data_IF_281888940522
#
_entry.id   IF_281888940522
#
_cell.length_a   1.000
_cell.length_b   1.000
_cell.length_c   1.000
_cell.angle_alpha   90.00
_cell.angle_beta   90.00
_cell.angle_gamma   90.00
#
_symmetry.space_group_name_H-M   'P 1'
#
loop_
_entity.id
_entity.type
_entity.pdbx_description
1 polymer ?
#
# COMPACT_ATOMS: atom_id res chain seq x y z
N UNK A 1 -13.40 14.16 -1.24
CA UNK A 1 -12.09 15.61 -1.04
C UNK A 1 -13.05 15.54 0.58
N UNK A 2 -12.37 16.65 1.27
CA UNK A 2 -12.51 16.59 2.94
C UNK A 2 -13.94 17.38 2.87
N UNK A 3 -15.08 17.32 3.51
CA UNK A 3 -16.21 17.82 3.87
C UNK A 3 -16.40 19.40 3.76
N UNK A 4 -15.48 19.85 4.60
CA UNK A 4 -15.73 21.41 4.03
C UNK A 4 -13.99 21.70 3.81
N UNK A 5 -13.54 21.85 2.58
CA UNK A 5 -12.57 22.03 1.89
C UNK A 5 -11.54 23.40 2.66
N UNK A 6 -10.27 23.36 3.14
CA UNK A 6 -9.74 24.40 3.73
C UNK A 6 -8.75 24.98 2.64
N UNK A 7 -8.03 25.66 2.42
CA UNK A 7 -6.68 26.72 1.68
C UNK A 7 -6.10 25.21 1.78
N UNK A 8 -4.99 25.23 0.38
CA UNK A 8 -4.40 24.11 0.01
C UNK A 8 -4.85 22.68 0.22
N UNK A 9 -6.04 22.33 0.49
CA UNK A 9 -6.72 21.28 -0.07
C UNK A 9 -6.40 20.80 -1.25
N UNK A 10 -6.68 21.10 -2.34
CA UNK A 10 -5.90 20.47 -3.53
C UNK A 10 -4.17 20.11 -4.05
N UNK A 11 -3.91 19.03 -4.70
CA UNK A 11 -2.29 19.29 -5.14
C UNK A 11 -2.23 20.05 -5.98
N UNK A 12 -0.77 20.51 -6.08
CA UNK A 12 -0.46 21.21 -6.85
C UNK A 12 -0.32 20.72 -8.33
N UNK A 13 -0.67 20.15 -8.36
CA UNK A 13 -0.73 18.62 -9.99
C UNK A 13 -1.82 18.05 -10.22
N UNK A 14 -3.16 18.86 -9.30
CA UNK A 14 -4.54 17.45 -9.01
C UNK A 14 -4.62 17.59 -10.87
N UNK A 15 -4.77 18.63 -11.57
CA UNK A 15 -5.47 19.14 -13.14
C UNK A 15 -4.74 18.15 -13.58
N UNK A 16 -3.18 17.81 -13.16
CA UNK A 16 -2.59 17.06 -14.63
C UNK A 16 -2.73 15.73 -14.65
N UNK A 17 -3.21 15.50 -13.45
CA UNK A 17 -3.35 13.36 -13.51
C UNK A 17 -2.43 13.19 -13.82
N UNK A 18 -2.36 12.08 -15.02
CA UNK A 18 -1.38 11.31 -15.00
C UNK A 18 0.12 11.45 -15.56
N UNK A 19 0.15 13.30 -16.13
CA UNK A 19 1.04 13.71 -16.85
C UNK A 19 2.02 14.22 -15.58
N UNK A 20 1.79 14.00 -14.17
CA UNK A 20 2.47 14.78 -13.17
C UNK A 20 3.74 14.04 -13.01
N UNK A 21 4.02 12.66 -13.77
CA UNK A 21 4.95 12.25 -13.73
C UNK A 21 6.30 13.33 -14.50
N UNK A 22 5.99 13.84 -15.76
CA UNK A 22 6.67 14.79 -15.82
C UNK A 22 7.51 15.98 -15.10
N UNK A 23 6.85 16.07 -14.05
CA UNK A 23 7.38 16.87 -13.03
C UNK A 23 8.97 16.54 -12.30
N UNK A 24 9.08 14.85 -12.62
CA UNK A 24 10.11 14.64 -12.15
C UNK A 24 10.80 14.02 -13.32
N UNK A 25 10.55 13.72 -13.89
CA UNK A 25 11.68 13.28 -15.59
C UNK A 25 12.56 13.95 -15.47
N UNK A 26 12.41 14.79 -15.75
CA UNK A 26 13.69 16.37 -16.22
C UNK A 26 14.75 15.92 -15.24
N UNK A 27 14.21 15.95 -13.83
CA UNK A 27 15.67 15.94 -12.86
C UNK A 27 16.40 14.50 -12.52
N UNK A 28 15.11 13.58 -12.70
CA UNK A 28 15.70 12.13 -13.21
C UNK A 28 16.56 11.89 -13.97
N UNK A 29 16.57 12.29 -15.42
CA UNK A 29 17.14 12.70 -16.50
C UNK A 29 18.36 13.52 -16.11
N UNK A 30 18.54 14.74 -15.62
CA UNK A 30 19.81 15.33 -15.24
C UNK A 30 20.55 14.59 -14.48
N UNK A 31 20.04 14.14 -12.83
CA UNK A 31 20.68 13.29 -12.22
C UNK A 31 21.43 12.13 -12.69
N UNK A 32 20.81 11.62 -13.65
CA UNK A 32 21.31 10.45 -13.74
C UNK A 32 22.67 11.05 -14.60
N UNK A 33 22.28 11.89 -15.77
CA UNK A 33 23.43 12.24 -16.31
C UNK A 33 24.66 12.72 -16.07
N UNK A 34 24.38 13.83 -14.85
CA UNK A 34 25.58 13.81 -14.27
C UNK A 34 26.09 12.82 -13.29
N UNK A 35 25.71 11.79 -12.98
CA UNK A 35 26.15 10.58 -12.38
C UNK A 35 26.83 9.51 -13.52
N UNK A 36 26.34 9.37 -14.23
CA UNK A 36 27.41 8.89 -15.28
C UNK A 36 28.44 9.64 -15.62
N UNK A 37 28.39 10.67 -16.18
CA UNK A 37 29.24 11.81 -16.77
C UNK A 37 30.16 11.82 -15.52
N UNK A 38 29.66 11.94 -14.78
CA UNK A 38 30.92 12.03 -13.35
C UNK A 38 31.79 10.79 -13.45
N UNK A 39 31.37 9.18 -13.57
CA UNK A 39 31.61 8.22 -13.41
C UNK A 39 32.49 7.94 -13.99
N UNK A 40 32.07 8.63 -15.60
CA UNK A 40 32.81 8.33 -16.88
C UNK A 40 34.71 9.48 -16.79
N UNK A 41 34.51 10.16 -16.21
CA UNK A 41 35.51 10.92 -15.41
C UNK A 41 36.37 10.62 -14.34
N UNK A 42 36.13 9.42 -14.06
CA UNK A 42 36.18 9.07 -12.61
C UNK A 42 36.37 9.91 -11.95
N UNK A 43 35.47 10.69 -11.86
CA UNK A 43 35.07 11.68 -10.34
C UNK A 43 34.02 10.97 -9.73
N UNK A 44 34.13 11.38 -8.25
CA UNK A 44 32.98 10.96 -7.77
C UNK A 44 31.54 11.33 -7.77
N UNK A 45 30.46 10.37 -8.20
CA UNK A 45 29.05 11.12 -8.92
C UNK A 45 28.22 11.13 -7.77
N UNK A 46 27.17 12.43 -7.48
CA UNK A 46 26.04 12.87 -6.54
C UNK A 46 25.44 11.22 -6.43
N UNK A 47 25.33 10.46 -5.20
CA UNK A 47 24.81 9.68 -5.23
C UNK A 47 23.31 10.25 -4.74
N UNK A 48 23.16 11.01 -3.84
CA UNK A 48 21.49 11.57 -3.18
C UNK A 48 21.11 11.39 -4.88
N UNK A 49 21.51 12.42 -5.31
CA UNK A 49 20.26 12.78 -6.43
C UNK A 49 19.92 11.54 -7.66
N UNK A 50 21.13 11.05 -7.24
CA UNK A 50 21.43 9.89 -8.75
C UNK A 50 19.82 8.60 -8.22
N UNK A 51 20.12 8.42 -6.66
CA UNK A 51 19.79 7.34 -5.63
C UNK A 51 17.70 7.56 -5.68
N UNK A 52 18.06 9.08 -5.76
CA UNK A 52 15.91 9.43 -5.96
C UNK A 52 15.06 8.46 -7.04
N UNK A 53 15.87 8.66 -8.19
CA UNK A 53 14.77 7.52 -9.10
C UNK A 53 14.55 6.09 -8.97
N UNK A 54 15.82 5.67 -8.45
CA UNK A 54 15.48 4.10 -8.32
C UNK A 54 14.89 3.91 -6.85
N UNK A 55 15.15 4.62 -5.94
CA UNK A 55 13.92 4.98 -4.83
C UNK A 55 12.47 4.93 -5.04
N UNK A 56 12.36 6.31 -6.02
CA UNK A 56 10.70 6.57 -5.92
C UNK A 56 10.24 5.26 -6.80
N UNK A 57 11.24 4.43 -8.02
CA UNK A 57 10.88 3.30 -8.53
C UNK A 57 10.19 2.19 -7.63
N UNK A 58 11.48 1.71 -6.63
CA UNK A 58 11.42 1.02 -5.21
C UNK A 58 9.61 1.12 -5.04
N UNK A 59 9.54 2.75 -4.33
CA UNK A 59 8.44 2.95 -3.80
C UNK A 59 7.18 2.50 -4.27
N UNK A 60 7.19 3.04 -5.62
CA UNK A 60 6.25 2.74 -6.76
C UNK A 60 5.43 1.43 -6.70
N UNK A 61 6.83 -0.03 -7.01
CA UNK A 61 6.57 -1.22 -7.06
C UNK A 61 6.41 -1.65 -5.16
N UNK A 62 6.96 -1.24 -4.23
CA UNK A 62 6.58 -1.66 -2.96
C UNK A 62 5.52 -1.21 -2.57
N UNK A 63 5.35 -0.46 -2.66
CA UNK A 63 3.00 0.13 -2.82
C UNK A 63 2.49 -0.70 -3.07
N UNK A 64 2.54 -0.85 -4.47
CA UNK A 64 1.49 -1.74 -5.34
C UNK A 64 1.87 -3.06 -4.80
N UNK A 65 2.73 -3.76 -4.64
CA UNK A 65 2.95 -5.07 -3.44
C UNK A 65 1.87 -4.81 -2.66
N UNK A 66 1.80 -4.36 -1.74
CA UNK A 66 0.94 -4.08 -0.23
C UNK A 66 -0.04 -4.15 -0.71
N UNK A 67 -0.62 -3.01 -1.80
CA UNK A 67 -2.21 -2.78 -2.20
C UNK A 67 -2.53 -4.22 -2.92
N UNK A 68 -1.40 -5.32 -3.33
CA UNK A 68 -2.17 -6.69 -3.77
C UNK A 68 -2.01 -7.51 -2.83
N UNK A 69 -1.51 -7.88 -1.91
CA UNK A 69 -0.92 -8.32 -0.56
C UNK A 69 -2.11 -8.17 0.41
N UNK A 70 -2.96 -6.92 0.44
CA UNK A 70 -3.77 -6.40 1.43
C UNK A 70 -5.05 -6.77 0.69
N UNK A 71 -4.98 -6.88 -0.48
CA UNK A 71 -6.85 -6.52 -0.97
C UNK A 71 -6.57 -8.87 -1.32
N UNK A 72 -5.62 -9.06 -1.23
CA UNK A 72 -5.82 -10.48 -1.65
C UNK A 72 -6.24 -10.97 -0.10
N UNK A 73 -5.26 -10.74 0.95
CA UNK A 73 -5.80 -11.13 2.24
C UNK A 73 -7.51 -10.38 2.67
N UNK A 74 -7.54 -9.47 2.12
CA UNK A 74 -9.14 -8.97 2.40
C UNK A 74 -10.41 -10.13 1.77
N UNK A 75 -9.44 -10.37 0.66
CA UNK A 75 -10.24 -11.10 -0.39
C UNK A 75 -10.45 -13.04 0.66
N UNK A 76 -9.75 -13.33 1.13
CA UNK A 76 -9.60 -14.84 1.20
C UNK A 76 -8.73 -14.91 2.95
N UNK A 77 -9.01 -13.84 4.06
CA UNK A 77 -8.23 -14.35 5.21
C UNK A 77 -9.66 -14.34 6.22
N UNK A 78 -9.98 -14.85 6.69
CA UNK A 78 -10.87 -14.85 7.93
C UNK A 78 -10.60 -14.09 9.45
N UNK A 79 -8.88 -13.49 8.99
CA UNK A 79 -8.14 -12.42 10.18
C UNK A 79 -8.34 -11.28 10.05
N UNK A 80 -9.19 -10.96 8.76
CA UNK A 80 -9.95 -9.12 8.64
C UNK A 80 -10.42 -8.67 9.88
N UNK A 81 -10.04 -7.53 9.53
CA UNK A 81 -10.17 -6.41 11.05
C UNK A 81 -11.44 -5.58 10.92
N UNK A 82 -11.50 -4.95 9.33
CA UNK A 82 -13.22 -4.81 8.89
C UNK A 82 -13.69 -5.81 7.80
N UNK A 83 -14.80 -6.13 8.49
CA UNK A 83 -15.69 -7.12 7.24
C UNK A 83 -16.44 -6.01 6.12
N UNK A 84 -15.83 -4.77 6.15
CA UNK A 84 -16.78 -4.14 4.99
C UNK A 84 -16.10 -4.11 3.71
N UNK A 85 -16.76 -4.18 2.34
CA UNK A 85 -16.44 -4.27 1.52
C UNK A 85 -15.81 -2.58 1.17
N UNK A 86 -14.72 -2.87 0.48
CA UNK A 86 -13.82 -1.81 -0.44
C UNK A 86 -14.91 -1.20 -1.43
N UNK A 87 -15.52 -0.32 -1.29
CA UNK A 87 -16.46 0.54 -2.22
C UNK A 87 -15.78 1.44 -3.37
N UNK A 88 -16.85 1.68 -4.33
CA UNK A 88 -16.08 2.18 -5.68
C UNK A 88 -15.21 3.53 -5.36
N UNK A 89 -16.32 4.07 -4.48
CA UNK A 89 -15.79 5.70 -4.07
C UNK A 89 -14.57 5.65 -3.36
N UNK A 90 -14.08 5.12 -2.73
CA UNK A 90 -13.12 4.96 -2.05
C UNK A 90 -11.75 4.37 -2.92
N UNK A 91 -11.91 3.29 -3.38
CA UNK A 91 -11.13 3.05 -4.96
C UNK A 91 -10.41 4.15 -5.99
N UNK A 92 -11.40 5.03 -5.94
CA UNK A 92 -11.75 6.41 -6.91
C UNK A 92 -11.06 7.47 -5.96
N UNK A 93 -11.43 7.67 -4.93
CA UNK A 93 -10.80 8.31 -3.95
C UNK A 93 -8.91 8.45 -4.01
N UNK A 94 -8.82 6.99 -3.51
CA UNK A 94 -7.88 6.96 -3.04
C UNK A 94 -6.55 6.54 -4.41
N UNK A 95 -6.96 6.73 -5.58
CA UNK A 95 -6.49 6.34 -6.51
C UNK A 95 -4.95 7.86 -7.00
N UNK A 96 -4.91 8.58 -6.37
CA UNK A 96 -3.68 9.70 -6.62
C UNK A 96 -2.71 9.21 -5.12
N UNK A 97 -2.97 8.02 -4.82
CA UNK A 97 -1.24 7.67 -4.09
C UNK A 97 -0.13 7.83 -3.99
N UNK A 98 0.60 8.19 -5.45
CA UNK A 98 1.18 8.28 -5.62
C UNK A 98 2.23 9.87 -5.69
N UNK A 99 0.82 10.62 -5.27
CA UNK A 99 1.35 12.20 -5.21
C UNK A 99 2.47 12.45 -4.42
N UNK A 100 2.50 11.56 -3.06
CA UNK A 100 3.52 11.71 -2.04
C UNK A 100 4.38 11.25 -2.19
N UNK A 101 4.73 10.43 -3.67
CA UNK A 101 6.35 9.92 -3.94
C UNK A 101 6.72 10.97 -4.61
N UNK A 102 5.62 11.41 -5.61
CA UNK A 102 6.75 12.26 -6.73
C UNK A 102 6.88 13.31 -5.92
N UNK A 103 6.60 13.70 -4.87
CA UNK A 103 6.55 15.68 -4.04
C UNK A 103 8.20 14.65 -3.05
N UNK A 104 8.03 13.46 -2.54
CA UNK A 104 9.22 13.50 -2.12
C UNK A 104 10.72 12.93 -2.86
N UNK A 105 10.06 12.78 -4.29
CA UNK A 105 11.14 12.74 -5.19
C UNK A 105 11.50 14.71 -5.69
N UNK A 106 10.77 15.29 -6.11
CA UNK A 106 10.78 16.69 -6.00
C UNK A 106 11.51 17.27 -5.04
N UNK A 107 11.18 17.15 -3.61
CA UNK A 107 11.85 17.73 -2.24
C UNK A 107 13.18 17.03 -2.36
N UNK A 108 13.34 15.70 -2.36
CA UNK A 108 14.62 15.49 -2.75
C UNK A 108 15.93 15.85 -3.42
N UNK A 109 15.17 16.12 -4.95
CA UNK A 109 16.23 16.68 -6.04
C UNK A 109 16.62 18.40 -5.96
N UNK A 110 14.75 18.78 -5.24
CA UNK A 110 15.53 20.57 -4.70
C UNK A 110 16.35 20.45 -3.50
N UNK A 111 16.19 19.73 -2.81
CA UNK A 111 16.90 20.18 -1.56
C UNK A 111 18.74 19.79 -1.78
N UNK A 112 18.77 18.54 -2.63
CA UNK A 112 19.92 18.13 -3.05
C UNK A 112 20.70 19.38 -3.45
N UNK A 113 19.94 20.20 -5.04
CA UNK A 113 20.93 21.24 -5.73
C UNK A 113 20.95 22.20 -4.89
N UNK A 114 20.14 22.99 -4.00
CA UNK A 114 20.16 24.04 -3.14
C UNK A 114 21.21 23.39 -1.85
N UNK A 115 20.83 22.92 -0.92
CA UNK A 115 21.81 22.59 -0.09
C UNK A 115 23.62 22.08 -0.46
N UNK A 116 24.57 22.54 -0.14
CA UNK A 116 25.95 22.17 -0.28
C UNK A 116 25.98 21.07 0.47
N UNK A 117 25.78 20.35 1.71
CA UNK A 117 25.98 20.05 2.56
C UNK A 117 25.54 18.55 2.20
N UNK A 118 24.37 18.04 1.21
CA UNK A 118 24.18 17.13 0.26
C UNK A 118 25.23 16.27 -0.20
N UNK A 119 26.06 17.18 -1.12
CA UNK A 119 27.19 16.48 -2.11
C UNK A 119 28.02 15.86 -1.22
N UNK A 120 28.11 14.83 -2.06
CA UNK A 120 29.26 14.03 -1.67
C UNK A 120 28.83 13.33 0.37
N UNK A 121 27.54 12.62 0.12
CA UNK A 121 27.06 12.15 1.17
C UNK A 121 27.97 10.63 1.53
N UNK A 122 28.36 10.11 2.03
CA UNK A 122 28.78 8.74 2.78
C UNK A 122 27.52 7.91 2.34
N UNK A 123 27.92 6.43 1.79
CA UNK A 123 26.70 5.90 1.51
C UNK A 123 26.16 5.73 3.16
N UNK A 124 26.90 5.17 4.01
CA UNK A 124 26.24 4.31 5.68
C UNK A 124 27.36 5.30 6.56
N UNK A 125 26.54 5.55 7.21
CA UNK A 125 26.38 6.48 8.70
C UNK A 125 25.73 5.86 9.94
N UNK A 126 26.67 5.42 10.43
CA UNK A 126 26.08 4.39 11.79
C UNK A 126 25.49 5.48 12.87
N UNK A 127 26.11 6.60 13.41
CA UNK A 127 25.59 7.73 14.01
C UNK A 127 24.69 8.82 13.61
N UNK A 128 24.24 8.53 12.83
CA UNK A 128 23.16 9.04 11.36
C UNK A 128 21.80 8.27 11.78
N UNK A 129 22.23 6.93 11.90
CA UNK A 129 21.00 5.82 12.01
C UNK A 129 20.76 5.97 13.45
N UNK A 130 21.76 5.87 13.99
CA UNK A 130 21.77 6.07 15.75
C UNK A 130 20.36 7.67 16.16
N UNK A 131 20.93 8.73 15.28
CA UNK A 131 20.29 10.17 15.43
C UNK A 131 19.09 10.11 14.82
N UNK A 132 18.65 9.30 14.05
CA UNK A 132 17.39 9.32 13.33
C UNK A 132 15.94 8.17 13.90
N UNK A 133 16.79 6.48 14.21
CA UNK A 133 16.15 6.34 15.70
C UNK A 133 15.70 7.02 16.65
N UNK A 134 16.44 8.02 16.96
CA UNK A 134 16.25 8.71 18.36
C UNK A 134 15.37 9.76 18.05
N UNK A 135 15.64 10.36 17.21
CA UNK A 135 14.59 11.73 16.38
C UNK A 135 13.10 11.21 16.09
N UNK A 136 13.55 10.14 15.85
CA UNK A 136 12.13 9.34 15.05
C UNK A 136 11.31 8.79 16.32
N UNK A 137 11.59 8.02 17.33
CA UNK A 137 11.18 7.56 18.46
C UNK A 137 10.25 8.62 19.24
N UNK A 138 11.46 10.00 19.75
CA UNK A 138 10.57 11.28 20.67
C UNK A 138 10.04 12.03 19.89
N UNK A 139 11.19 13.10 19.31
CA UNK A 139 10.28 14.25 19.08
C UNK A 139 9.32 13.79 17.87
N UNK A 140 9.62 13.25 16.93
CA UNK A 140 8.58 13.27 15.84
C UNK A 140 7.02 12.42 16.11
N UNK A 141 7.36 10.90 16.88
CA UNK A 141 6.25 11.10 17.18
C UNK A 141 5.25 11.66 18.21
N UNK A 142 6.07 12.36 19.35
CA UNK A 142 5.05 13.58 20.15
C UNK A 142 4.91 14.14 19.37
N UNK A 143 5.14 14.98 18.23
CA UNK A 143 4.60 15.96 17.43
C UNK A 143 3.87 16.05 16.37
N UNK A 144 3.94 14.47 16.06
CA UNK A 144 3.12 13.53 15.52
C UNK A 144 1.52 13.65 16.73
N UNK A 145 1.81 12.93 17.41
CA UNK A 145 0.46 13.01 17.94
C UNK A 145 -0.39 13.92 18.80
N UNK A 146 0.28 14.99 18.68
CA UNK A 146 -0.59 16.18 19.41
C UNK A 146 -1.09 17.01 18.08
N UNK A 147 -0.29 17.23 16.68
CA UNK A 147 -0.68 17.39 15.46
C UNK A 147 -1.93 16.49 14.93
N UNK A 148 -2.25 14.87 14.87
CA UNK A 148 -2.77 13.90 15.01
C UNK A 148 -4.36 14.29 15.21
N UNK A 149 -3.99 14.50 17.16
CA UNK A 149 -4.82 15.11 17.86
C UNK A 149 -5.77 16.06 17.52
N UNK A 150 -5.15 17.05 17.05
CA UNK A 150 -5.60 18.86 16.62
C UNK A 150 -6.04 18.52 15.52
N UNK A 151 -6.08 17.66 14.42
CA UNK A 151 -6.69 16.99 13.23
C UNK A 151 -8.13 16.87 13.43
N UNK A 152 -8.14 15.69 14.65
CA UNK A 152 -9.56 15.44 15.06
C UNK A 152 -10.66 16.76 16.12
N UNK A 153 -10.03 18.10 16.15
CA UNK A 153 -10.49 18.80 16.16
C UNK A 153 -11.67 19.51 14.93
N UNK A 154 -12.74 19.73 15.85
CA UNK A 154 -13.99 19.60 14.26
C UNK A 154 -13.94 20.67 13.07
N UNK A 155 -13.28 21.75 13.56
CA UNK A 155 -12.57 22.78 12.30
C UNK A 155 -11.43 21.93 11.28
N UNK A 156 -10.33 21.33 12.08
CA UNK A 156 -9.39 21.04 11.56
C UNK A 156 -9.80 19.85 10.48
N UNK A 157 -10.87 18.78 11.38
CA UNK A 157 -11.30 17.49 10.70
C UNK A 157 -11.65 18.09 9.59
N UNK A 158 -13.22 18.86 9.50
CA UNK A 158 -14.07 18.91 8.64
C UNK A 158 -12.92 19.42 6.91
N UNK A 159 -11.91 19.90 7.57
CA UNK A 159 -11.10 20.96 6.18
C UNK A 159 -10.19 19.89 5.57
N UNK A 160 -8.99 19.06 6.74
CA UNK A 160 -7.86 18.38 6.48
C UNK A 160 -8.39 17.03 6.55
N UNK A 161 -8.85 16.87 7.74
CA UNK A 161 -8.56 15.10 8.24
C UNK A 161 -9.85 14.04 7.48
N UNK A 162 -10.71 14.42 7.29
CA UNK A 162 -12.10 14.04 7.16
C UNK A 162 -12.02 12.99 5.93
N UNK A 163 -11.24 13.41 5.00
CA UNK A 163 -10.72 13.02 3.71
C UNK A 163 -10.07 11.76 3.80
N UNK A 164 -9.20 11.83 4.62
CA UNK A 164 -8.18 9.98 5.16
C UNK A 164 -9.69 9.45 5.79
N UNK A 165 -10.02 9.83 6.71
CA UNK A 165 -11.65 9.29 7.50
C UNK A 165 -12.32 8.73 7.02
N UNK A 166 -12.92 9.04 5.45
CA UNK A 166 -13.66 8.53 4.61
C UNK A 166 -13.27 7.01 4.12
N UNK A 167 -12.08 6.82 4.69
CA UNK A 167 -11.78 5.34 4.04
C UNK A 167 -11.50 4.31 5.19
N UNK A 168 -12.77 3.77 5.29
CA UNK A 168 -13.15 2.79 6.83
C UNK A 168 -12.59 1.39 6.53
N UNK A 169 -12.63 1.32 5.10
CA UNK A 169 -11.78 -0.36 4.80
C UNK A 169 -10.69 0.09 4.50
N UNK A 170 -9.15 0.52 5.63
CA UNK A 170 -8.19 0.85 5.03
C UNK A 170 -7.38 0.26 4.05
N UNK A 171 -7.11 0.50 3.31
CA UNK A 171 -5.70 -0.08 2.19
C UNK A 171 -4.36 0.62 2.68
N UNK A 172 -3.20 -0.01 2.30
CA UNK A 172 -2.04 0.52 2.77
C UNK A 172 -2.15 1.89 2.36
N UNK A 173 -2.36 2.39 0.81
CA UNK A 173 -2.34 3.66 0.06
C UNK A 173 -3.25 4.56 0.98
N UNK A 174 -4.42 4.60 1.96
CA UNK A 174 -5.21 4.94 2.90
C UNK A 174 -4.17 6.06 3.84
N UNK A 175 -2.94 5.50 3.91
CA UNK A 175 -1.86 5.94 5.19
C UNK A 175 -1.60 7.58 4.16
N UNK A 176 -1.54 7.53 3.02
CA UNK A 176 -1.22 8.78 2.27
C UNK A 176 -2.36 9.33 1.55
N UNK A 177 -3.49 9.52 2.14
CA UNK A 177 -4.77 10.34 1.13
C UNK A 177 -4.69 11.05 1.92
N UNK A 178 -4.45 12.05 2.11
CA UNK A 178 -4.79 13.61 2.86
C UNK A 178 -4.78 14.29 1.76
N UNK A 179 -5.32 15.70 2.34
CA UNK A 179 -5.36 17.06 1.54
C UNK A 179 -3.88 17.58 1.49
N UNK A 180 -3.53 18.37 0.62
CA UNK A 180 -2.19 18.81 0.56
C UNK A 180 -1.47 19.23 1.61
N UNK A 181 -1.93 20.07 1.96
CA UNK A 181 -1.92 20.88 3.34
C UNK A 181 -1.21 20.11 4.54
N UNK A 182 -2.14 18.72 4.60
CA UNK A 182 -2.08 18.30 5.87
C UNK A 182 -0.70 17.17 5.57
N UNK A 183 -0.69 16.47 4.01
CA UNK A 183 0.55 16.07 4.11
C UNK A 183 1.98 16.83 4.14
N UNK A 184 1.94 18.34 3.50
CA UNK A 184 2.62 19.61 3.53
C UNK A 184 3.45 19.35 5.34
N UNK A 185 2.39 19.31 6.41
CA UNK A 185 2.83 19.12 7.53
C UNK A 185 3.74 17.98 7.94
N UNK A 186 3.33 16.94 7.51
CA UNK A 186 4.06 15.34 7.96
C UNK A 186 5.26 15.27 6.79
N UNK A 187 5.23 15.81 5.82
CA UNK A 187 6.48 16.41 4.79
C UNK A 187 7.86 17.10 5.73
N UNK A 188 7.04 18.28 6.34
CA UNK A 188 8.22 18.63 7.51
C UNK A 188 8.45 18.06 8.08
N UNK A 189 7.72 17.33 9.34
CA UNK A 189 7.75 16.52 10.66
C UNK A 189 8.35 15.55 10.02
N UNK A 190 8.77 14.39 9.20
CA UNK A 190 9.44 13.36 8.67
C UNK A 190 10.35 14.07 7.98
N UNK A 191 10.80 15.11 7.40
CA UNK A 191 12.10 15.90 6.98
C UNK A 191 13.33 16.08 8.82
N UNK A 192 12.01 16.37 10.01
CA UNK A 192 13.35 16.36 11.10
C UNK A 192 14.27 15.78 11.38
N UNK A 193 14.47 13.97 10.69
CA UNK A 193 15.29 13.37 11.31
C UNK A 193 16.24 13.77 10.14
N UNK A 194 16.01 13.81 8.65
CA UNK A 194 16.71 14.07 7.58
C UNK A 194 18.01 15.19 7.90
N UNK A 195 16.78 16.16 7.77
CA UNK A 195 17.35 17.55 8.41
C UNK A 195 17.97 17.58 9.52
N UNK A 196 18.11 17.29 10.79
CA UNK A 196 18.98 16.84 11.64
C UNK A 196 20.25 15.94 11.58
N UNK A 197 20.57 14.93 10.57
CA UNK A 197 21.38 14.11 10.56
C UNK A 197 22.10 15.23 9.08
N UNK A 198 21.70 15.76 8.45
CA UNK A 198 22.41 16.78 7.68
C UNK A 198 23.32 17.95 8.12
N UNK A 199 22.51 18.53 9.25
CA UNK A 199 22.81 19.96 10.40
C UNK A 199 24.45 19.46 10.74
N UNK A 200 23.99 18.01 11.61
CA UNK A 200 25.18 17.20 12.53
C UNK A 200 26.31 16.87 11.06
N UNK A 201 26.52 16.83 10.40
CA UNK A 201 26.74 16.29 9.24
C UNK A 201 27.16 14.76 9.61
N UNK A 202 26.20 14.47 10.09
CA UNK A 202 25.83 12.42 10.07
C UNK A 202 24.85 11.93 9.07
N UNK A 203 24.34 12.75 7.88
CA UNK A 203 23.66 12.25 7.41
C UNK A 203 24.47 10.96 6.54
N UNK A 204 23.80 10.04 5.87
CA UNK A 204 24.18 9.23 4.52
C UNK A 204 23.04 8.43 4.09
N UNK A 205 23.32 8.23 2.49
CA UNK A 205 22.42 8.20 1.40
C UNK A 205 21.15 6.88 1.74
N UNK A 206 22.44 5.54 2.24
CA UNK A 206 21.16 4.74 2.95
C UNK A 206 20.23 4.90 4.23
N UNK A 207 20.68 4.99 5.09
CA UNK A 207 20.20 5.63 6.10
C UNK A 207 18.48 6.93 5.78
N UNK A 208 19.06 8.16 4.54
CA UNK A 208 17.91 8.93 4.37
C UNK A 208 17.04 7.77 3.10
N UNK A 209 17.21 7.04 2.41
CA UNK A 209 16.43 6.22 1.82
C UNK A 209 15.47 5.32 2.54
N UNK A 210 16.31 4.25 3.36
CA UNK A 210 16.34 3.69 4.34
C UNK A 210 15.23 4.16 5.78
N UNK A 211 14.97 5.36 5.77
CA UNK A 211 13.87 5.63 6.51
C UNK A 211 12.95 6.13 5.86
N UNK A 212 12.97 6.58 4.68
CA UNK A 212 11.86 6.73 4.05
C UNK A 212 10.51 4.87 3.88
N UNK A 213 11.39 4.18 3.44
CA UNK A 213 11.18 2.81 3.50
C UNK A 213 10.72 1.86 4.98
N UNK A 214 11.42 2.92 5.84
CA UNK A 214 10.66 2.45 7.57
C UNK A 214 8.98 2.89 7.03
N UNK A 215 8.95 4.33 7.23
CA UNK A 215 7.86 4.97 7.10
C UNK A 215 6.73 4.51 6.50
N UNK A 216 7.31 3.96 5.11
CA UNK A 216 6.02 3.88 4.15
C UNK A 216 5.44 1.84 4.82
N UNK A 217 6.56 1.23 5.11
CA UNK A 217 6.50 -0.13 5.72
C UNK A 217 5.42 0.14 6.95
N UNK A 218 5.60 0.98 7.78
CA UNK A 218 4.87 1.13 9.54
C UNK A 218 3.67 1.53 8.44
N UNK A 219 3.12 2.89 8.17
CA UNK A 219 2.18 3.13 7.74
C UNK A 219 1.41 2.23 6.76
N UNK A 220 2.12 1.27 6.10
CA UNK A 220 1.67 0.26 4.91
C UNK A 220 0.61 -0.71 6.14
N UNK A 221 1.78 -1.19 7.14
CA UNK A 221 1.11 -2.02 8.24
C UNK A 221 -0.15 -1.81 9.17
N UNK A 222 -0.04 -0.60 9.56
CA UNK A 222 -1.11 0.54 9.79
C UNK A 222 -2.28 -0.15 9.48
N UNK A 223 -2.57 0.45 7.85
CA UNK A 223 -3.33 0.44 6.85
C UNK A 223 -3.82 -0.61 6.44
N UNK A 224 -3.60 -1.94 6.29
CA UNK A 224 -3.63 -3.23 5.41
C UNK A 224 -4.84 -3.96 5.55
N UNK A 225 -5.62 -3.57 6.91
CA UNK A 225 -6.53 -4.13 7.15
C UNK A 225 -6.83 -5.57 7.67
N UNK A 226 -5.31 -6.31 8.09
CA UNK A 226 -5.29 -7.64 8.41
C UNK A 226 -4.47 -7.85 8.99
N UNK A 227 -4.19 -8.67 10.45
CA UNK A 227 -3.60 -8.56 11.45
C UNK A 227 -2.03 -9.49 10.72
N UNK A 228 -0.98 -9.10 11.16
CA UNK A 228 0.14 -9.49 10.54
C UNK A 228 1.40 -9.96 11.32
N UNK A 229 1.44 -9.27 12.86
CA UNK A 229 1.90 -8.91 13.98
C UNK A 229 1.60 -10.38 14.97
N UNK A 230 2.37 -11.19 14.68
CA UNK A 230 2.29 -11.95 15.48
C UNK A 230 2.37 -11.86 16.98
N UNK A 231 1.44 -12.73 18.10
CA UNK A 231 1.02 -12.53 19.09
C UNK A 231 2.98 -12.90 20.45
N UNK A 232 3.24 -13.62 19.66
CA UNK A 232 5.01 -14.47 20.27
C UNK A 232 5.95 -12.63 20.43
N UNK A 233 5.56 -11.94 19.58
CA UNK A 233 6.63 -10.72 19.76
C UNK A 233 6.00 -10.14 21.33
N UNK A 234 5.32 -9.92 21.21
CA UNK A 234 4.40 -9.55 22.83
C UNK A 234 4.73 -10.25 23.85
N UNK A 235 4.53 -11.34 23.51
CA UNK A 235 4.90 -12.86 25.05
C UNK A 235 6.54 -12.46 24.86
N UNK A 236 7.34 -12.77 24.31
CA UNK A 236 8.62 -12.92 24.19
C UNK A 236 9.40 -11.09 24.83
N UNK A 237 8.74 -10.24 24.06
CA UNK A 237 8.82 -8.57 24.67
C UNK A 237 7.67 -8.23 24.90
N UNK A 238 6.92 -8.21 25.72
CA UNK A 238 5.76 -7.36 26.28
C UNK A 238 6.21 -5.82 26.40
N UNK A 239 7.06 -4.81 26.71
CA UNK A 239 7.34 -3.76 26.58
C UNK A 239 6.74 -2.96 24.67
N UNK A 240 7.02 -3.96 24.01
CA UNK A 240 6.98 -3.82 22.43
C UNK A 240 5.44 -3.25 22.23
N UNK A 241 4.29 -3.79 22.81
CA UNK A 241 3.48 -3.12 22.79
C UNK A 241 2.99 -1.75 23.06
N UNK A 242 4.02 -1.21 23.93
CA UNK A 242 4.09 0.56 23.85
C UNK A 242 4.71 0.88 22.74
N UNK A 243 5.77 0.69 22.16
CA UNK A 243 6.60 0.58 21.27
C UNK A 243 6.65 0.53 19.49
N UNK A 244 5.22 0.02 19.11
CA UNK A 244 4.80 -0.35 17.78
C UNK A 244 3.25 -0.80 17.91
N UNK A 245 2.70 0.39 16.98
CA UNK A 245 0.64 -0.08 17.51
C UNK A 245 1.22 -1.65 16.45
N UNK A 246 -0.34 -2.35 15.88
CA UNK A 246 -0.74 -3.08 15.41
C UNK A 246 -1.45 -2.59 14.39
N UNK A 247 -1.89 -2.85 13.02
CA UNK A 247 -2.72 -2.97 12.31
C UNK A 247 -4.17 -2.99 13.03
N UNK A 248 -4.22 -4.09 13.50
CA UNK A 248 -5.85 -3.60 14.77
C UNK A 248 -6.05 -2.57 15.91
N UNK A 249 -4.97 -1.88 15.94
CA UNK A 249 -4.68 -1.03 16.94
C UNK A 249 -4.81 0.34 16.02
N UNK A 250 -4.40 0.34 14.87
CA UNK A 250 -4.77 1.78 14.11
C UNK A 250 -6.37 1.51 12.99
N UNK A 251 -6.71 0.10 12.72
CA UNK A 251 -7.93 0.43 12.63
C UNK A 251 -9.33 0.46 13.53
N UNK A 252 -8.78 0.56 14.68
CA UNK A 252 -9.69 1.07 15.91
C UNK A 252 -9.74 2.73 15.51
N UNK A 253 -8.89 3.00 15.45
CA UNK A 253 -8.62 4.86 15.27
C UNK A 253 -9.52 5.16 13.71
N UNK A 254 -9.59 4.64 12.93
CA UNK A 254 -10.51 5.03 11.30
C UNK A 254 -11.85 4.06 11.80
N UNK A 255 -12.20 4.06 12.86
CA UNK A 255 -13.44 3.24 13.17
C UNK A 255 -14.15 4.15 13.88
N UNK A 256 -13.43 4.60 15.06
CA UNK A 256 -13.69 5.16 16.55
C UNK A 256 -13.53 6.81 16.48
N UNK A 257 -13.03 7.27 15.42
CA UNK A 257 -12.22 8.62 15.17
C UNK A 257 -11.87 9.11 16.43
N UNK A 258 -12.04 8.77 17.68
CA UNK A 258 -11.98 9.46 19.17
C UNK A 258 -10.31 9.08 19.89
N UNK A 259 -9.82 7.99 19.25
CA UNK A 259 -8.80 6.95 20.22
C UNK A 259 -7.99 6.91 19.25
N UNK A 260 -6.56 6.68 19.99
CA UNK A 260 -5.66 5.87 19.34
C UNK A 260 -4.92 6.93 18.54
N UNK A 261 -4.38 7.70 18.73
CA UNK A 261 -3.38 9.08 17.80
C UNK A 261 -2.32 9.06 17.46
N UNK A 262 -1.68 7.93 17.93
CA UNK A 262 -0.20 7.87 17.73
C UNK A 262 -0.38 7.47 16.35
N UNK A 263 1.37 7.83 15.72
CA UNK A 263 1.91 7.60 14.50
C UNK A 263 2.36 6.02 14.47
N UNK A 264 3.42 5.46 15.12
CA UNK A 264 3.84 3.99 15.27
C UNK A 264 4.08 3.70 16.11
N UNK A 265 3.84 5.07 17.36
CA UNK A 265 4.88 4.30 19.48
C UNK A 265 3.45 4.40 19.75
N UNK A 266 2.38 3.39 19.95
CA UNK A 266 1.43 3.33 20.72
C UNK A 266 1.47 4.44 22.68
N UNK A 267 2.63 4.58 22.84
CA UNK A 267 3.04 4.85 24.28
C UNK A 267 2.35 6.44 24.63
N UNK A 268 2.39 6.88 23.83
CA UNK A 268 1.71 8.05 23.92
C UNK A 268 -0.17 8.18 23.84
N UNK A 269 -0.51 7.58 23.27
CA UNK A 269 -1.92 7.08 23.72
C UNK A 269 -2.44 6.61 25.17
N UNK A 270 -1.61 5.48 25.95
CA UNK A 270 -1.73 5.39 26.77
C UNK A 270 -1.29 6.38 28.21
N UNK A 271 0.03 7.22 27.66
CA UNK A 271 0.61 8.47 28.64
C UNK A 271 -1.09 9.36 28.73
N UNK A 272 -1.70 9.46 27.88
CA UNK A 272 -2.20 10.50 28.06
C UNK A 272 -3.97 9.90 27.58
N UNK A 273 -3.96 8.77 27.79
CA UNK A 273 -5.30 8.26 28.19
C UNK A 273 -6.37 8.31 27.01
N UNK A 274 -5.80 8.09 25.73
CA UNK A 274 -6.47 7.94 24.57
C UNK A 274 -6.48 6.52 23.55
N UNK A 275 -6.31 5.81 24.55
CA UNK A 275 -5.93 4.60 23.65
C UNK A 275 -7.17 3.73 23.99
N UNK A 276 -7.93 3.30 22.92
CA UNK A 276 -8.77 2.85 22.89
C UNK A 276 -8.95 1.51 23.92
N UNK A 277 -10.34 1.39 24.79
CA UNK A 277 -10.19 0.18 25.78
C UNK A 277 -10.49 -1.49 24.85
N UNK A 278 -11.16 -1.49 23.66
CA UNK A 278 -11.67 -2.45 23.03
C UNK A 278 -9.95 -2.87 22.45
N UNK A 279 -8.60 -2.65 22.43
CA UNK A 279 -7.68 -2.46 21.35
C UNK A 279 -7.14 -3.65 21.83
N UNK A 280 -6.75 -4.61 22.96
CA UNK A 280 -6.70 -5.57 23.30
C UNK A 280 -7.34 -6.78 22.34
N UNK A 281 -8.94 -6.63 22.79
CA UNK A 281 -9.82 -7.18 22.64
C UNK A 281 -9.93 -7.89 21.33
N UNK A 282 -9.60 -6.46 20.03
CA UNK A 282 -9.78 -6.45 18.24
C UNK A 282 -8.32 -7.60 17.92
N UNK A 283 -7.49 -6.97 18.60
CA UNK A 283 -6.25 -7.51 18.46
C UNK A 283 -6.32 -9.39 18.63
N UNK A 284 -6.80 -10.01 19.57
CA UNK A 284 -7.14 -11.21 19.90
C UNK A 284 -8.16 -11.70 18.78
N UNK A 285 -9.23 -11.31 18.99
CA UNK A 285 -10.42 -11.61 18.33
C UNK A 285 -9.77 -11.71 16.63
N UNK A 286 -9.36 -10.65 16.30
CA UNK A 286 -8.76 -10.89 15.21
C UNK A 286 -7.38 -11.95 14.67
N UNK A 287 -6.96 -12.52 15.68
CA UNK A 287 -5.94 -13.58 15.60
C UNK A 287 -7.09 -15.20 15.28
N UNK A 288 -7.89 -15.05 16.18
CA UNK A 288 -8.61 -15.98 15.84
C UNK A 288 -9.54 -16.02 14.58
N UNK A 289 -9.12 -15.15 14.45
CA UNK A 289 -10.28 -15.24 13.18
C UNK A 289 -11.93 -15.30 12.80
N UNK A 290 -12.45 -15.03 12.16
CA UNK A 290 -14.17 -14.94 11.85
C UNK A 290 -14.70 -16.80 10.90
N UNK A 291 -15.67 -17.39 11.61
CA UNK A 291 -16.11 -18.32 10.64
C UNK A 291 -17.30 -17.98 9.97
N UNK A 292 -17.15 -16.85 8.69
CA UNK A 292 -17.83 -16.34 7.84
C UNK A 292 -17.58 -17.14 6.10
N UNK A 293 -18.59 -18.30 6.51
CA UNK A 293 -18.99 -18.40 4.86
C UNK A 293 -19.24 -17.83 4.10
N UNK A 294 -19.50 -17.88 2.71
CA UNK A 294 -19.68 -16.91 1.94
C UNK A 294 -21.52 -17.63 1.22
N UNK A 295 -22.38 -16.99 1.06
CA UNK A 295 -23.21 -17.06 0.46
C UNK A 295 -23.75 -17.72 -1.25
N UNK A 296 -22.59 -16.99 -1.83
CA UNK A 296 -22.39 -16.80 -3.20
C UNK A 296 -20.72 -17.20 -3.69
N UNK A 297 -20.61 -18.22 -4.36
CA UNK A 297 -19.47 -18.38 -4.67
C UNK A 297 -19.61 -18.28 -6.15
N UNK A 298 -19.01 -17.44 -7.02
CA UNK A 298 -18.37 -17.63 -8.72
C UNK A 298 -16.76 -17.41 -9.05
N UNK A 299 -17.21 -18.77 -9.41
CA UNK A 299 -16.10 -19.49 -10.12
C UNK A 299 -15.64 -18.70 -11.60
N UNK A 300 -14.64 -17.79 -11.88
CA UNK A 300 -14.62 -17.24 -12.70
C UNK A 300 -13.31 -17.83 -13.57
N UNK A 301 -12.84 -17.29 -14.77
CA UNK A 301 -11.39 -18.09 -15.38
C UNK A 301 -10.36 -16.75 -15.93
N UNK A 302 -9.54 -17.22 -16.32
CA UNK A 302 -8.68 -15.88 -16.64
C UNK A 302 -8.91 -16.20 -18.80
N UNK A 303 -9.15 -15.16 -19.41
CA UNK A 303 -9.07 -15.08 -20.92
C UNK A 303 -7.67 -15.22 -21.61
N UNK A 304 -6.87 -14.06 -21.67
CA UNK A 304 -5.50 -13.71 -21.66
C UNK A 304 -4.65 -13.69 -21.12
N UNK A 305 -3.45 -13.82 -21.27
CA UNK A 305 -2.30 -13.48 -20.17
C UNK A 305 -2.53 -11.77 -19.59
N UNK A 306 -2.78 -10.83 -20.14
CA UNK A 306 -3.55 -9.69 -19.76
C UNK A 306 -4.31 -9.37 -18.80
N UNK A 307 -5.60 -10.35 -19.50
CA UNK A 307 -6.51 -10.68 -17.98
C UNK A 307 -6.04 -10.88 -16.35
N UNK A 308 -4.85 -11.58 -16.13
CA UNK A 308 -4.70 -11.08 -14.99
C UNK A 308 -4.16 -9.83 -14.26
N UNK A 309 -3.76 -8.69 -14.83
CA UNK A 309 -3.59 -7.49 -14.63
C UNK A 309 -4.80 -6.73 -14.42
N UNK A 310 -5.84 -7.13 -15.24
CA UNK A 310 -7.34 -6.45 -14.91
C UNK A 310 -8.00 -6.92 -13.32
N UNK A 311 -7.34 -7.92 -12.50
CA UNK A 311 -7.91 -8.56 -11.61
C UNK A 311 -7.95 -7.46 -10.57
N UNK A 312 -9.18 -6.79 -9.91
CA UNK A 312 -8.75 -5.80 -8.81
C UNK A 312 -7.80 -5.92 -7.98
N UNK A 313 -7.18 -7.06 -7.60
CA UNK A 313 -5.83 -7.33 -6.50
C UNK A 313 -4.80 -6.39 -6.91
N UNK A 314 -4.77 -5.94 -8.41
CA UNK A 314 -3.38 -5.78 -8.76
C UNK A 314 -3.83 -3.72 -9.06
N UNK A 315 -3.74 -3.45 -10.52
CA UNK A 315 -3.81 -1.94 -10.75
C UNK A 315 -5.14 -1.62 -11.08
N UNK A 316 -6.03 -1.03 -9.90
CA UNK A 316 -7.22 -0.17 -10.22
C UNK A 316 -7.45 0.20 -11.21
N UNK A 317 -6.53 1.01 -11.75
CA UNK A 317 -6.98 1.65 -13.30
C UNK A 317 -6.75 0.81 -14.15
N UNK A 318 -6.41 -0.52 -14.57
CA UNK A 318 -6.46 -1.75 -15.74
C UNK A 318 -7.66 -2.04 -15.48
N UNK A 319 -8.05 -2.56 -14.13
CA UNK A 319 -9.70 -3.37 -13.62
C UNK A 319 -10.47 -2.56 -13.69
N UNK A 320 -10.50 -1.13 -13.55
CA UNK A 320 -11.23 -0.47 -14.46
C UNK A 320 -11.54 -0.16 -16.17
N UNK A 321 -10.75 -0.43 -16.52
CA UNK A 321 -10.27 -0.26 -18.17
C UNK A 321 -10.73 -1.42 -18.56
N UNK A 322 -12.08 -1.83 -20.01
CA UNK A 322 -11.92 -3.29 -20.54
C UNK A 322 -10.30 -3.19 -20.92
N UNK A 323 -10.34 -4.41 -21.23
CA UNK A 323 -9.24 -5.24 -22.07
C UNK A 323 -8.90 -4.88 -23.23
N UNK A 324 -8.30 -4.18 -23.42
CA UNK A 324 -8.04 -3.42 -25.34
C UNK A 324 -7.13 -4.84 -25.99
N UNK A 325 -7.36 -4.96 -27.20
CA UNK A 325 -5.97 -5.64 -28.22
C UNK A 325 -5.81 -4.18 -28.46
N UNK A 326 -5.06 -3.21 -28.15
CA UNK A 326 -4.20 -2.40 -28.71
C UNK A 326 -2.49 -3.06 -28.99
N UNK A 327 -1.69 -2.18 -30.15
CA UNK A 327 -0.67 -2.16 -30.64
C UNK A 327 0.02 -1.28 -30.02
N UNK A 328 -0.47 -0.40 -29.12
CA UNK A 328 0.33 1.15 -28.43
C UNK A 328 1.63 0.65 -27.90
N UNK A 329 3.03 1.22 -27.87
CA UNK A 329 4.06 1.01 -26.81
C UNK A 329 3.69 1.03 -26.20
N UNK A 330 2.29 1.31 -25.24
CA UNK A 330 2.05 0.91 -23.86
C UNK A 330 1.90 -0.37 -23.70
N UNK A 331 1.27 -1.30 -24.43
CA UNK A 331 0.69 -2.54 -24.28
C UNK A 331 1.97 -3.16 -24.59
N UNK A 332 2.83 -3.02 -25.22
CA UNK A 332 4.21 -3.36 -24.97
C UNK A 332 5.36 -3.75 -23.99
N UNK A 333 4.68 -2.42 -23.59
CA UNK A 333 5.30 -2.31 -22.05
C UNK A 333 5.11 -3.17 -21.14
N UNK A 334 3.73 -3.29 -21.26
CA UNK A 334 2.80 -3.93 -20.22
C UNK A 334 2.93 -5.99 -20.36
N UNK A 335 3.18 -6.19 -21.53
CA UNK A 335 3.46 -7.31 -22.66
C UNK A 335 4.52 -8.05 -21.81
N UNK A 336 5.28 -6.89 -21.72
CA UNK A 336 6.85 -7.85 -20.82
C UNK A 336 6.79 -7.84 -18.99
N UNK A 337 5.30 -7.67 -18.72
CA UNK A 337 5.41 -8.08 -17.40
C UNK A 337 4.14 -9.00 -17.33
N UNK A 338 3.44 -8.41 -17.80
CA UNK A 338 1.85 -9.91 -17.93
C UNK A 338 2.30 -11.26 -18.36
N UNK A 339 2.75 -11.31 -19.06
CA UNK A 339 3.64 -12.62 -19.67
C UNK A 339 4.50 -13.86 -19.10
N UNK A 340 5.11 -12.98 -18.28
CA UNK A 340 6.00 -13.89 -16.97
C UNK A 340 4.81 -13.94 -15.95
N UNK A 341 4.24 -12.93 -15.41
CA UNK A 341 3.24 -13.20 -14.48
C UNK A 341 2.28 -14.00 -14.35
N UNK A 342 1.65 -14.58 -15.72
CA UNK A 342 0.89 -15.45 -16.33
C UNK A 342 1.15 -16.83 -16.63
N UNK A 343 2.43 -16.69 -17.03
CA UNK A 343 3.29 -17.99 -16.75
C UNK A 343 3.16 -18.45 -15.28
N UNK A 344 3.72 -17.53 -14.62
CA UNK A 344 3.87 -17.82 -13.16
C UNK A 344 2.48 -18.16 -12.65
N UNK A 345 1.59 -17.48 -12.82
CA UNK A 345 0.43 -18.00 -12.27
C UNK A 345 -0.23 -19.22 -12.46
N UNK A 346 0.16 -19.38 -13.94
CA UNK A 346 -0.58 -20.90 -14.49
C UNK A 346 0.61 -21.68 -13.94
N UNK A 347 1.44 -21.55 -13.97
CA UNK A 347 2.93 -22.76 -13.35
C UNK A 347 2.08 -23.15 -11.72
N UNK A 348 2.49 -22.05 -10.74
CA UNK A 348 2.36 -22.32 -9.26
C UNK A 348 0.71 -22.27 -9.05
N UNK A 349 -0.25 -22.45 -10.19
CA UNK A 349 -1.47 -21.82 -9.46
C UNK A 349 -2.45 -23.58 -9.71
N UNK A 350 -2.31 -24.39 -8.77
CA UNK A 350 -2.44 -25.49 -8.63
C UNK A 350 -4.27 -25.65 -7.79
N UNK A 351 -4.93 -24.83 -7.45
CA UNK A 351 -6.05 -24.39 -7.06
C UNK A 351 -6.01 -22.76 -7.44
N UNK A 352 -7.71 -22.55 -6.84
CA UNK A 352 -8.07 -21.66 -7.55
C UNK A 352 -7.84 -20.34 -6.82
N UNK A 353 -7.61 -19.35 -6.43
CA UNK A 353 -7.51 -18.20 -5.51
C UNK A 353 -9.11 -17.22 -5.79
N UNK A 354 -9.39 -16.48 -4.23
CA UNK A 354 -9.86 -15.34 -3.75
C UNK A 354 -9.12 -14.66 -4.88
N UNK A 355 -10.31 -13.66 -5.47
CA UNK A 355 -9.73 -12.35 -5.85
C UNK A 355 -10.96 -11.47 -5.23
N UNK A 356 -11.94 -11.55 -4.80
CA UNK A 356 -12.72 -10.69 -4.33
C UNK A 356 -14.00 -11.01 -3.39
N UNK A 357 -14.06 -10.40 -2.28
CA UNK A 357 -14.88 -10.84 -1.54
C UNK A 357 -15.95 -9.38 -1.14
N UNK A 358 -17.18 -9.63 -1.58
CA UNK A 358 -17.83 -8.56 -1.51
C UNK A 358 -19.17 -9.20 -0.32
N UNK A 359 -20.18 -8.17 0.27
CA UNK A 359 -21.34 -7.92 0.40
C UNK A 359 -22.39 -6.97 0.09
N UNK A 360 -23.05 -7.49 -0.65
CA UNK A 360 -24.60 -6.96 -1.08
C UNK A 360 -25.53 -7.03 -0.32
N UNK A 361 -26.05 -5.97 0.85
CA UNK A 361 -26.64 -6.09 1.70
C UNK A 361 -26.79 -7.17 2.88
N UNK A 362 -27.53 -8.64 2.87
CA UNK A 362 -27.09 -9.57 4.16
C UNK A 362 -26.52 -10.40 2.89
N UNK A 363 -26.34 -10.77 1.50
CA UNK A 363 -25.55 -11.71 1.02
C UNK A 363 -24.08 -10.90 1.11
N UNK A 364 -23.15 -12.57 0.78
CA UNK A 364 -21.47 -12.01 0.94
C UNK A 364 -21.68 -13.04 0.14
N UNK A 365 -20.57 -12.59 -0.81
CA UNK A 365 -20.34 -12.84 -2.68
C UNK A 365 -18.68 -12.77 -2.46
N UNK A 366 -18.04 -14.36 -3.00
CA UNK A 366 -16.83 -14.14 -3.52
C UNK A 366 -16.33 -14.28 -4.76
N UNK A 367 -15.50 -13.71 -5.20
CA UNK A 367 -15.32 -14.38 -6.88
C UNK A 367 -14.05 -15.11 -6.62
N UNK A 368 -13.85 -16.12 -7.28
CA UNK A 368 -12.82 -16.99 -7.17
C UNK A 368 -12.27 -17.63 -8.82
N UNK A 369 -10.89 -17.02 -8.76
CA UNK A 369 -10.24 -17.49 -10.19
C UNK A 369 -9.46 -18.56 -10.20
N UNK A 370 -10.16 -19.23 -11.08
CA UNK A 370 -9.03 -20.14 -11.71
C UNK A 370 -8.15 -19.56 -12.91
N UNK A 371 -6.54 -20.13 -12.19
CA UNK A 371 -5.38 -19.34 -13.10
C UNK A 371 -5.25 -19.89 -13.99
N UNK A 372 -6.01 -20.08 -15.02
CA UNK A 372 -5.87 -21.15 -16.11
C UNK A 372 -6.49 -20.11 -17.33
N UNK A 373 -5.80 -20.12 -18.67
CA UNK A 373 -6.68 -18.99 -19.75
C UNK A 373 -6.64 -19.72 -20.65
N UNK A 374 -7.94 -19.01 -21.34
CA UNK A 374 -8.90 -19.78 -22.59
C UNK A 374 -8.01 -20.64 -23.29
N UNK A 375 -6.34 -20.60 -23.86
CA UNK A 375 -5.82 -21.34 -24.36
C UNK A 375 -5.73 -22.91 -24.13
N UNK A 376 -5.28 -22.25 -22.38
CA UNK A 376 -5.04 -24.04 -21.70
C UNK A 376 -6.47 -24.57 -21.93
N UNK A 377 -7.87 -24.23 -21.59
CA UNK A 377 -9.15 -25.15 -21.84
C UNK A 377 -9.30 -25.73 -23.24
N UNK A 378 -8.93 -25.16 -23.97
CA UNK A 378 -8.94 -25.61 -25.39
C UNK A 378 -7.79 -26.20 -25.67
N UNK A 379 -6.94 -26.37 -25.03
CA UNK A 379 -5.49 -27.66 -25.52
C UNK A 379 -5.74 -29.02 -24.67
N UNK A 380 -5.94 -29.81 -25.62
CA UNK A 380 -5.85 -31.36 -25.33
C UNK A 380 -4.98 -31.93 -24.58
N UNK A 381 -3.83 -31.12 -24.67
CA UNK A 381 -2.90 -31.55 -23.67
C UNK A 381 -3.15 -31.07 -22.03
N UNK A 382 -3.67 -29.91 -22.14
CA UNK A 382 -3.73 -29.60 -20.45
C UNK A 382 -5.47 -29.69 -20.19
N UNK A 383 -6.34 -29.77 -20.81
CA UNK A 383 -7.08 -30.06 -20.20
C UNK A 383 -7.75 -30.81 -19.03
N UNK A 384 -7.34 -31.99 -19.22
CA UNK A 384 -7.38 -32.88 -17.65
C UNK A 384 -6.53 -32.08 -16.62
N UNK A 385 -5.37 -31.28 -16.97
CA UNK A 385 -4.89 -30.10 -16.05
C UNK A 385 -5.71 -29.27 -15.30
N UNK A 386 -6.18 -28.71 -16.13
CA UNK A 386 -7.90 -27.57 -16.10
C UNK A 386 -8.81 -28.47 -15.25
N UNK A 387 -9.33 -29.27 -15.85
CA UNK A 387 -10.66 -30.14 -14.97
C UNK A 387 -10.36 -30.34 -13.83
N UNK A 388 -9.01 -30.96 -13.05
CA UNK A 388 -8.71 -31.17 -11.80
C UNK A 388 -8.54 -30.03 -10.97
N UNK A 389 -8.47 -28.88 -11.45
CA UNK A 389 -8.11 -27.51 -10.73
C UNK A 389 -9.64 -26.72 -10.75
N UNK A 390 -10.39 -26.84 -11.66
CA UNK A 390 -11.89 -26.43 -11.31
C UNK A 390 -12.59 -27.69 -10.56
N UNK A 391 -12.34 -28.96 -10.28
CA UNK A 391 -13.00 -29.67 -9.36
C UNK A 391 -12.58 -29.39 -8.33
N UNK A 392 -11.42 -29.34 -8.17
CA UNK A 392 -11.01 -29.07 -6.91
C UNK A 392 -11.51 -27.85 -6.21
N UNK A 393 -11.42 -26.55 -7.11
CA UNK A 393 -12.70 -25.63 -7.11
C UNK A 393 -13.66 -25.84 -6.40
N UNK A 394 -14.38 -26.68 -7.10
CA UNK A 394 -15.90 -26.89 -6.58
C UNK A 394 -15.84 -27.47 -5.69
N UNK A 395 -15.26 -28.67 -5.09
CA UNK A 395 -14.87 -29.44 -4.09
C UNK A 395 -14.82 -28.22 -2.66
N UNK A 396 -13.96 -27.11 -2.85
CA UNK A 396 -13.21 -26.06 -2.25
C UNK A 396 -14.92 -25.10 -1.78
N UNK A 397 -15.21 -24.49 -2.61
CA UNK A 397 -16.56 -23.85 -2.67
C UNK A 397 -17.42 -25.11 -2.02
N UNK A 398 -17.58 -25.93 -1.62
CA UNK A 398 -18.80 -26.58 -0.67
C UNK A 398 -18.42 -26.49 0.45
N UNK A 399 -17.32 -26.93 0.68
CA UNK A 399 -16.58 -27.12 1.99
C UNK A 399 -16.61 -26.19 2.76
N UNK A 400 -16.72 -25.03 2.11
CA UNK A 400 -16.62 -23.42 2.66
C UNK A 400 -17.88 -23.14 3.35
N UNK A 401 -19.34 -23.94 2.81
CA UNK A 401 -20.50 -24.22 3.22
C UNK A 401 -21.22 -23.01 2.17
N UNK A 402 -20.68 -22.75 1.18
CA UNK A 402 -21.10 -21.72 0.00
C UNK A 402 -22.61 -22.31 -0.31
N UNK A 403 -23.89 -21.16 -0.16
CA UNK A 403 -25.02 -21.36 -0.21
C UNK A 403 -25.48 -21.69 -2.04
N UNK A 404 -24.85 -20.95 -2.74
CA UNK A 404 -24.66 -21.38 -4.04
C UNK A 404 -23.01 -21.48 -4.84
N UNK A 405 -23.32 -21.64 -5.79
CA UNK A 405 -21.79 -21.89 -6.17
C UNK A 405 -22.37 -21.65 -8.24
N UNK A 406 -21.76 -20.24 -8.81
CA UNK A 406 -22.00 -20.60 -10.02
C UNK A 406 -20.46 -20.67 -10.76
N UNK A 407 -20.40 -21.00 -11.85
CA UNK A 407 -19.55 -21.24 -13.08
C UNK A 407 -19.43 -20.40 -14.08
N UNK A 408 -18.06 -19.60 -14.39
CA UNK A 408 -18.26 -18.91 -15.83
C UNK A 408 -17.90 -19.73 -16.95
N UNK A 409 -18.24 -19.18 -17.72
CA UNK A 409 -18.24 -19.98 -19.10
C UNK A 409 -17.42 -21.61 -19.14
N UNK A 410 -16.26 -20.95 -19.23
CA UNK A 410 -15.00 -22.40 -19.88
C UNK A 410 -15.07 -22.96 -19.01
N UNK A 411 -15.70 -23.05 -17.48
CA UNK A 411 -15.53 -23.73 -15.99
C UNK A 411 -16.63 -24.41 -16.35
N UNK A 412 -17.78 -24.49 -17.41
CA UNK A 412 -18.86 -25.71 -17.43
C UNK A 412 -18.82 -26.22 -18.55
N UNK A 413 -17.75 -26.29 -19.11
CA UNK A 413 -17.64 -26.96 -20.84
C UNK A 413 -16.36 -28.34 -20.32
N UNK A 414 -16.30 -28.38 -19.16
CA UNK A 414 -15.58 -29.67 -18.44
C UNK A 414 -16.24 -30.78 -18.00
N UNK A 415 -17.43 -31.09 -18.07
CA UNK A 415 -18.05 -32.10 -17.80
C UNK A 415 -17.46 -33.62 -19.05
#
# INVERSE_FOLDING_TARGET
>A
MASKPGPLTRWPWHDMGNYKYALVAPWAAYSTYRFTAATARGEEGDLLSFFVLPTLLFRLLYTQLWISVSRHQTARSKHRIVSKSLDFEQVDRERNWDDQIILTALLFYVVNSVAPMTQGLPWWNPKGMVLTVLLHLGPVEFLYYWFHRALHHHYLYSRYHSHHHASIVTEPVTSVIHPFAEEAVYFGLFAIPLLSTMATGMASVAVANGYLVYIDFMNYLGHCNFELVPKLLFDLFPPLKYLMYTPSFHSLHHTQFRTNYSLFVPFYDYVYGTMDKSSDDLYERTLHGREEAPDVVHLTHLTTPGSLLHLRLGFASLASAPLRSSSSAAAWALAVVERPLAALASLLGRTAFRCEANRMGKLSTETWVVPRYTSEYTSKKDGHAVSRVVERAVADAEASGAAVLTLGLLNQATS
#
